data_IF_107948257303
#
_entry.id   IF_107948257303
#
_cell.length_a   1.000
_cell.length_b   1.000
_cell.length_c   1.000
_cell.angle_alpha   90.00
_cell.angle_beta   90.00
_cell.angle_gamma   90.00
#
_symmetry.space_group_name_H-M   'P 1'
#
loop_
_entity.id
_entity.type
_entity.pdbx_description
1 polymer ?
#
# COMPACT_ATOMS: atom_id res chain seq x y z
N UNK A 1 -16.43 3.92 -1.57
CA UNK A 1 -15.10 3.21 -0.54
C UNK A 1 -14.26 1.86 -0.84
N UNK A 2 -13.67 1.24 -0.98
CA UNK A 2 -12.63 -0.09 -0.91
C UNK A 2 -13.18 -1.34 0.04
N UNK A 3 -13.72 -1.92 -0.35
CA UNK A 3 -14.24 -3.02 0.73
C UNK A 3 -13.23 -3.80 1.43
N UNK A 4 -12.15 -3.41 1.17
CA UNK A 4 -10.77 -4.13 1.53
C UNK A 4 -10.48 -3.39 2.41
N UNK A 5 -10.02 -2.31 2.55
CA UNK A 5 -9.69 -1.22 2.88
C UNK A 5 -10.35 -0.70 4.53
N UNK A 6 -9.46 -0.96 5.74
CA UNK A 6 -10.01 -0.90 6.78
C UNK A 6 -9.46 1.00 7.57
N UNK A 7 -10.49 1.83 7.90
CA UNK A 7 -10.15 3.04 8.15
C UNK A 7 -10.05 3.57 9.88
N UNK A 8 -9.45 3.97 10.35
CA UNK A 8 -9.14 4.18 12.04
C UNK A 8 -9.53 5.57 12.04
N UNK A 9 -9.19 6.63 10.68
CA UNK A 9 -9.22 7.94 11.08
C UNK A 9 -9.80 8.24 9.25
N UNK A 10 -10.62 9.20 9.34
CA UNK A 10 -10.78 10.26 8.45
C UNK A 10 -9.54 10.94 7.27
N UNK A 11 -9.63 10.61 6.36
CA UNK A 11 -8.69 10.78 5.63
C UNK A 11 -8.49 12.42 4.98
N UNK A 12 -9.44 12.77 5.15
CA UNK A 12 -9.63 14.48 5.08
C UNK A 12 -9.36 15.53 6.55
N UNK A 13 -9.29 14.57 7.43
CA UNK A 13 -8.78 15.04 9.02
C UNK A 13 -7.11 14.93 8.83
N UNK A 14 -6.48 14.39 8.31
CA UNK A 14 -4.97 14.01 7.91
C UNK A 14 -4.58 14.93 7.38
N UNK A 15 -5.51 16.04 6.87
CA UNK A 15 -4.67 17.13 6.36
C UNK A 15 -3.55 16.96 5.38
N UNK A 16 -3.84 16.37 4.51
CA UNK A 16 -2.05 15.38 3.73
C UNK A 16 -2.25 16.41 2.82
N UNK A 17 -3.36 17.27 2.47
CA UNK A 17 -3.51 18.20 1.46
C UNK A 17 -2.56 19.72 1.55
N UNK A 18 -2.70 19.92 3.12
CA UNK A 18 -2.71 21.26 3.38
C UNK A 18 -1.45 21.06 4.71
N UNK A 19 -0.92 20.14 4.79
CA UNK A 19 1.11 19.86 5.30
C UNK A 19 1.81 20.07 3.83
N UNK A 20 1.45 20.92 3.31
CA UNK A 20 2.56 21.33 2.16
C UNK A 20 3.34 22.84 3.10
N UNK A 21 3.06 23.87 3.80
CA UNK A 21 3.47 24.69 4.34
C UNK A 21 3.76 25.37 5.42
N UNK A 22 3.99 24.20 6.29
CA UNK A 22 4.51 24.36 7.73
C UNK A 22 5.18 23.10 8.66
N UNK A 23 6.58 22.77 8.07
CA UNK A 23 7.32 21.84 9.15
C UNK A 23 8.86 22.71 9.41
N UNK A 24 8.79 23.00 10.90
CA UNK A 24 10.37 23.20 11.43
C UNK A 24 11.10 21.83 11.28
N UNK A 25 12.38 22.14 11.10
CA UNK A 25 13.70 20.81 10.84
C UNK A 25 13.74 19.83 12.07
N UNK A 26 13.43 20.21 12.67
CA UNK A 26 13.13 19.08 14.36
C UNK A 26 12.79 18.10 14.29
N UNK A 27 11.33 17.75 13.62
CA UNK A 27 10.74 16.41 13.85
C UNK A 27 11.33 15.43 12.53
N UNK A 28 12.06 13.91 12.86
CA UNK A 28 12.44 13.37 12.34
C UNK A 28 11.80 12.60 11.19
N UNK A 29 10.17 13.39 10.49
CA UNK A 29 9.64 13.15 9.22
C UNK A 29 10.31 13.70 8.20
N UNK A 30 11.53 13.70 8.25
CA UNK A 30 12.62 14.02 7.37
C UNK A 30 12.49 13.33 5.53
N UNK A 31 11.82 14.19 5.45
CA UNK A 31 12.07 14.37 3.01
C UNK A 31 10.15 14.75 2.52
N UNK A 32 10.57 16.22 2.43
CA UNK A 32 9.68 16.31 0.87
C UNK A 32 8.51 16.46 0.62
N UNK A 33 7.72 17.44 1.41
CA UNK A 33 6.77 18.30 0.97
C UNK A 33 7.08 19.44 0.29
N UNK A 34 7.35 18.71 -1.36
CA UNK A 34 7.04 19.68 -2.27
C UNK A 34 5.66 19.39 -3.04
N UNK A 35 5.35 20.61 -3.71
CA UNK A 35 4.06 20.83 -4.17
C UNK A 35 3.66 19.63 -5.24
N UNK A 36 2.85 18.50 -4.53
CA UNK A 36 2.86 17.29 -4.94
C UNK A 36 1.84 17.03 -6.40
N UNK A 37 1.45 16.59 -7.30
CA UNK A 37 0.01 16.56 -8.15
C UNK A 37 -0.75 14.96 -7.70
N UNK A 38 0.31 14.23 -7.70
CA UNK A 38 -0.15 12.70 -7.08
C UNK A 38 0.51 12.35 -6.09
N UNK A 39 -0.29 11.35 -5.03
CA UNK A 39 0.25 11.34 -3.65
C UNK A 39 -0.47 9.70 -3.66
N UNK A 40 0.89 8.81 -3.79
CA UNK A 40 0.16 7.36 -3.80
C UNK A 40 0.59 6.71 -2.01
N UNK A 41 -0.48 5.33 -1.72
CA UNK A 41 0.14 4.29 -0.42
C UNK A 41 1.78 4.02 -0.75
N UNK A 42 2.40 4.03 -0.03
CA UNK A 42 3.89 3.43 -0.15
C UNK A 42 4.24 1.78 0.31
N UNK A 43 4.51 1.25 -0.49
CA UNK A 43 5.29 -0.25 0.16
C UNK A 43 6.34 0.09 1.15
N UNK A 44 6.13 -1.36 2.07
CA UNK A 44 7.50 -1.40 2.52
C UNK A 44 7.76 -0.05 4.13
N UNK A 45 8.48 -0.80 5.17
CA UNK A 45 8.25 0.25 6.17
C UNK A 45 9.49 1.62 6.32
N UNK A 46 8.82 2.47 5.79
CA UNK A 46 9.48 4.00 6.19
C UNK A 46 10.73 4.26 4.63
N UNK A 47 11.12 5.22 5.35
CA UNK A 47 12.15 6.04 3.84
C UNK A 47 13.63 5.28 3.92
N UNK A 48 14.27 3.97 4.95
CA UNK A 48 14.95 3.53 4.88
C UNK A 48 14.65 1.81 4.32
N UNK A 49 13.70 1.63 3.93
CA UNK A 49 12.82 0.99 3.06
C UNK A 49 13.60 0.56 1.47
N UNK A 50 14.30 -0.32 1.19
CA UNK A 50 14.84 -0.17 -0.37
C UNK A 50 13.59 -0.22 -1.05
N UNK A 51 12.44 -0.28 -1.05
CA UNK A 51 10.83 -0.37 -0.81
C UNK A 51 10.66 0.79 -1.33
N UNK A 52 11.24 2.09 -0.41
CA UNK A 52 10.80 3.40 -0.61
C UNK A 52 10.17 4.12 -2.06
N UNK A 53 9.10 4.83 -2.19
CA UNK A 53 8.51 5.11 -3.21
C UNK A 53 7.80 3.93 -4.38
N UNK A 54 7.79 2.98 -4.46
CA UNK A 54 6.75 2.04 -4.87
C UNK A 54 5.75 2.13 -3.94
N UNK A 55 4.74 2.43 -5.21
CA UNK A 55 3.54 2.08 -5.12
C UNK A 55 2.39 1.30 -4.74
N UNK A 56 1.63 1.07 -3.54
CA UNK A 56 1.16 -0.03 -3.28
C UNK A 56 -0.21 -0.75 -3.55
N UNK A 57 -1.05 1.21 -4.13
CA UNK A 57 -1.94 0.78 -5.65
C UNK A 57 -3.35 1.02 -5.13
N UNK A 58 -3.40 1.44 -3.58
CA UNK A 58 -4.67 1.29 -3.35
C UNK A 58 -5.41 2.60 -2.56
N UNK A 59 -4.23 3.38 -2.00
CA UNK A 59 -5.20 4.68 -1.63
C UNK A 59 -4.17 5.54 -2.16
N UNK A 60 -4.95 6.14 -3.17
CA UNK A 60 -4.16 7.93 -3.63
C UNK A 60 -5.26 8.99 -3.58
N UNK A 61 -4.33 10.30 -3.92
CA UNK A 61 -5.07 11.21 -4.02
C UNK A 61 -4.31 11.92 -5.06
N UNK A 62 -5.63 12.53 -5.87
CA UNK A 62 -4.65 12.88 -7.57
C UNK A 62 -5.27 14.20 -7.96
N UNK A 63 -4.98 15.43 -7.96
CA UNK A 63 -4.87 16.72 -7.90
C UNK A 63 -5.53 16.81 -9.77
N UNK A 64 -6.61 16.81 -10.13
CA UNK A 64 -6.97 16.98 -11.38
C UNK A 64 -6.68 18.13 -11.96
N UNK A 65 -6.05 17.88 -12.67
CA UNK A 65 -5.04 18.93 -13.34
C UNK A 65 -4.64 17.70 -14.74
N UNK A 66 -4.18 19.23 -16.10
CA UNK A 66 -3.93 18.42 -16.97
C UNK A 66 -2.95 17.26 -17.28
N UNK A 67 -2.04 17.41 -16.37
CA UNK A 67 -0.58 16.48 -16.30
C UNK A 67 -0.86 15.13 -15.46
N UNK A 68 -1.78 15.01 -14.24
CA UNK A 68 -2.11 14.07 -13.92
C UNK A 68 -3.29 13.15 -15.00
N UNK A 69 -4.22 13.58 -15.41
CA UNK A 69 -4.98 13.41 -16.95
C UNK A 69 -4.04 12.22 -17.87
N UNK A 70 -2.55 13.24 -18.50
CA UNK A 70 -1.86 12.69 -19.23
C UNK A 70 -1.27 11.29 -18.16
N UNK A 71 -0.98 11.62 -17.42
CA UNK A 71 -0.41 10.27 -16.90
C UNK A 71 -1.42 9.31 -16.68
N UNK A 72 -2.44 9.48 -16.85
CA UNK A 72 -3.64 8.15 -16.20
C UNK A 72 -3.71 7.40 -17.41
N UNK A 73 -4.19 8.32 -18.67
CA UNK A 73 -3.82 8.48 -20.17
C UNK A 73 -2.98 7.21 -20.48
N UNK A 74 -2.01 7.87 -20.25
CA UNK A 74 -0.67 6.47 -20.37
C UNK A 74 -0.70 5.34 -19.70
N UNK A 75 -1.10 5.26 -18.05
CA UNK A 75 -1.09 3.96 -17.66
C UNK A 75 -2.30 3.06 -18.45
N UNK A 76 -3.86 4.17 -18.54
CA UNK A 76 -4.38 3.49 -19.18
C UNK A 76 -4.64 3.18 -21.08
N UNK A 77 -3.52 3.10 -21.62
CA UNK A 77 -2.99 3.39 -22.49
C UNK A 77 -1.80 1.52 -22.80
N UNK A 78 -0.95 1.81 -21.40
CA UNK A 78 -0.19 1.06 -21.44
C UNK A 78 -0.65 -0.47 -20.78
N UNK A 79 -1.47 -0.14 -19.95
CA UNK A 79 -3.01 -1.55 -19.54
C UNK A 79 -3.52 -2.26 -20.86
N UNK A 80 -3.82 -1.24 -22.04
CA UNK A 80 -4.51 -2.34 -23.19
C UNK A 80 -3.76 -2.95 -23.86
N UNK A 81 -2.24 -3.02 -23.93
CA UNK A 81 -1.62 -3.38 -24.42
C UNK A 81 -0.29 -4.47 -23.83
N UNK A 82 -0.44 -3.95 -22.89
CA UNK A 82 0.93 -4.67 -21.86
C UNK A 82 0.15 -5.66 -20.36
N UNK A 83 0.65 -6.71 -20.44
CA UNK A 83 -0.28 -7.34 -19.20
C UNK A 83 0.80 -7.27 -17.90
N UNK A 84 0.59 -6.14 -17.38
CA UNK A 84 1.45 -5.28 -16.23
C UNK A 84 0.40 -5.37 -14.96
N UNK A 85 0.35 -5.08 -14.09
CA UNK A 85 -0.20 -4.69 -13.18
C UNK A 85 -0.11 -3.16 -12.98
N UNK A 86 -1.28 -2.44 -13.06
CA UNK A 86 -0.95 -0.54 -12.97
C UNK A 86 -0.07 -0.17 -11.89
N UNK A 87 -0.01 -0.71 -10.39
CA UNK A 87 0.84 -0.04 -9.79
C UNK A 87 2.11 -0.11 -9.98
N UNK A 88 3.27 -1.26 -10.96
CA UNK A 88 4.19 -1.43 -11.54
C UNK A 88 4.22 -0.30 -12.67
N UNK A 89 3.38 0.18 -13.67
CA UNK A 89 3.61 1.11 -14.72
C UNK A 89 3.66 2.84 -13.67
N UNK A 90 2.47 2.76 -12.66
CA UNK A 90 2.39 4.12 -11.69
C UNK A 90 3.90 3.97 -11.31
N UNK A 91 4.52 3.31 -10.74
CA UNK A 91 5.94 3.25 -10.23
C UNK A 91 6.73 3.89 -10.97
N UNK A 92 6.56 2.86 -12.55
CA UNK A 92 7.45 3.69 -13.27
C UNK A 92 7.46 4.97 -14.26
N UNK A 93 6.21 5.68 -13.99
CA UNK A 93 6.14 6.67 -14.28
C UNK A 93 6.76 7.41 -13.44
N UNK A 94 6.20 7.09 -12.65
CA UNK A 94 6.66 8.20 -11.20
C UNK A 94 8.01 8.15 -10.85
N UNK A 95 9.09 7.21 -11.52
CA UNK A 95 10.24 7.48 -11.07
C UNK A 95 11.28 8.26 -12.86
N UNK A 96 10.35 7.92 -13.45
CA UNK A 96 10.73 8.21 -15.20
C UNK A 96 10.38 10.01 -15.22
N UNK A 97 9.18 10.11 -15.36
CA UNK A 97 8.78 11.26 -15.74
C UNK A 97 9.15 12.31 -14.46
N UNK A 98 9.33 13.83 -14.92
CA UNK A 98 9.43 14.75 -14.45
C UNK A 98 8.22 15.75 -13.74
N UNK A 99 6.80 14.98 -14.47
CA UNK A 99 5.95 16.00 -13.95
C UNK A 99 4.28 14.85 -14.88
N UNK A 100 3.60 14.69 -14.04
CA UNK A 100 3.00 14.78 -12.82
C UNK A 100 4.17 15.02 -11.58
N UNK A 101 4.41 15.89 -10.62
CA UNK A 101 5.04 15.39 -8.87
C UNK A 101 4.47 14.27 -8.44
N UNK A 102 4.94 13.36 -7.97
CA UNK A 102 4.98 12.36 -7.38
C UNK A 102 5.14 12.20 -6.27
N UNK A 103 4.39 12.27 -4.82
CA UNK A 103 4.72 11.99 -3.37
C UNK A 103 4.07 10.59 -3.22
N UNK A 104 4.81 10.15 -2.00
CA UNK A 104 4.12 8.74 -1.02
C UNK A 104 3.65 9.39 0.32
N UNK A 105 2.56 8.90 0.93
CA UNK A 105 1.90 8.81 1.95
C UNK A 105 2.97 7.62 2.94
N UNK A 106 3.44 8.51 4.15
CA UNK A 106 4.31 7.76 4.80
C UNK A 106 3.70 6.28 5.61
N UNK A 107 4.49 5.14 5.72
CA UNK A 107 3.86 4.18 5.89
C UNK A 107 3.28 4.31 7.55
N UNK A 108 3.22 5.07 8.26
CA UNK A 108 2.37 5.11 9.55
C UNK A 108 1.29 5.59 9.39
N UNK A 109 0.78 6.54 7.98
CA UNK A 109 -0.77 6.67 7.71
C UNK A 109 -1.48 5.37 7.42
N UNK A 110 -0.80 5.00 6.05
CA UNK A 110 -1.27 3.96 5.13
C UNK A 110 -0.17 2.83 5.21
N UNK A 111 -0.71 1.60 5.19
CA UNK A 111 -0.02 0.14 5.33
C UNK A 111 -0.58 -0.82 4.87
N UNK A 112 -0.36 -2.15 4.29
CA UNK A 112 -1.12 -3.12 3.73
C UNK A 112 -1.16 -4.24 5.15
N UNK A 113 -1.43 -5.48 4.52
CA UNK A 113 -1.91 -6.51 5.60
C UNK A 113 -0.61 -6.76 6.40
N UNK A 114 0.86 -6.29 5.82
CA UNK A 114 1.93 -6.83 5.88
C UNK A 114 2.30 -6.19 7.83
N UNK A 115 1.35 -5.27 7.99
CA UNK A 115 1.50 -4.75 9.58
C UNK A 115 1.24 -5.86 11.10
N UNK A 116 0.01 -6.10 10.16
CA UNK A 116 -1.06 -7.61 11.08
C UNK A 116 -0.36 -8.47 11.43
N UNK A 117 1.12 -9.50 10.85
CA UNK A 117 2.16 -10.14 10.25
C UNK A 117 3.58 -9.43 11.02
N UNK A 118 3.80 -8.36 11.49
CA UNK A 118 5.08 -7.58 11.54
C UNK A 118 4.60 -7.30 13.36
N UNK A 119 5.40 -6.40 13.73
CA UNK A 119 5.86 -5.52 15.17
C UNK A 119 4.38 -4.73 15.16
N UNK A 120 3.21 -5.08 15.22
CA UNK A 120 1.71 -4.46 15.03
C UNK A 120 1.67 -2.70 16.37
N UNK A 121 2.97 -2.41 16.62
CA UNK A 121 3.03 -1.55 17.44
C UNK A 121 2.29 0.03 16.43
N UNK A 122 2.38 1.27 16.94
CA UNK A 122 1.70 2.35 15.97
C UNK A 122 0.91 1.75 14.88
N UNK A 123 -0.44 1.16 15.13
CA UNK A 123 -1.48 1.14 14.30
C UNK A 123 -1.76 1.83 13.41
N UNK A 124 -1.39 1.85 11.58
CA UNK A 124 -1.65 2.91 10.81
C UNK A 124 -3.56 3.76 10.76
N UNK A 125 -3.21 4.84 10.29
CA UNK A 125 -4.93 5.15 9.89
C UNK A 125 -5.75 4.19 9.34
N UNK A 126 -5.28 3.79 8.03
CA UNK A 126 -5.68 3.36 6.88
C UNK A 126 -4.69 1.66 6.82
N UNK A 127 -5.70 0.58 6.90
CA UNK A 127 -5.08 -0.76 6.21
C UNK A 127 -5.91 -1.19 5.22
N UNK A 128 -5.20 -1.68 4.07
CA UNK A 128 -5.29 -2.27 2.79
C UNK A 128 -5.09 -3.86 3.09
N UNK A 129 -6.35 -4.84 2.84
CA UNK A 129 -6.29 -5.89 2.85
C UNK A 129 -6.38 -6.81 1.41
N UNK A 130 -5.45 -6.64 1.11
CA UNK A 130 -4.95 -7.29 -0.37
C UNK A 130 -4.29 -8.46 -0.24
N UNK A 131 -4.27 -9.81 -0.74
CA UNK A 131 -3.55 -10.89 -0.88
C UNK A 131 -4.10 -11.87 0.26
N UNK A 132 -4.60 -11.10 1.14
CA UNK A 132 -4.79 -12.46 2.22
C UNK A 132 -6.41 -13.37 1.82
N UNK A 133 -6.74 -14.01 0.76
CA UNK A 133 -8.07 -14.64 0.47
C UNK A 133 -7.45 -16.56 0.22
N UNK A 134 -7.30 -17.16 1.83
CA UNK A 134 -7.19 -18.33 1.67
C UNK A 134 -8.59 -19.57 1.06
N UNK A 135 -8.67 -18.97 -0.36
CA UNK A 135 -9.44 -18.83 -1.14
C UNK A 135 -11.11 -18.43 -0.60
N UNK A 136 -11.25 -18.04 0.38
CA UNK A 136 -12.50 -17.42 1.12
C UNK A 136 -12.31 -16.37 0.44
N UNK A 137 -13.63 -15.69 0.73
CA UNK A 137 -14.17 -14.08 0.21
C UNK A 137 -13.14 -13.30 1.26
N UNK A 138 -12.82 -12.04 0.47
CA UNK A 138 -11.70 -10.54 1.08
C UNK A 138 -12.95 -10.57 2.86
N UNK A 139 -14.27 -10.56 2.39
CA UNK A 139 -14.91 -10.33 3.95
C UNK A 139 -14.78 -11.04 5.12
N UNK A 140 -14.57 -12.71 4.75
CA UNK A 140 -14.78 -13.74 5.94
C UNK A 140 -13.01 -13.22 6.00
N UNK A 141 -12.21 -13.23 5.32
CA UNK A 141 -11.04 -12.86 6.08
C UNK A 141 -10.62 -12.00 6.69
N UNK A 142 -11.29 -10.68 6.70
CA UNK A 142 -11.76 -9.67 7.25
C UNK A 142 -12.64 -9.62 8.68
N UNK A 143 -13.34 -10.37 8.87
CA UNK A 143 -13.97 -10.93 10.09
C UNK A 143 -13.35 -11.53 10.79
N UNK A 144 -12.42 -12.72 10.52
CA UNK A 144 -11.26 -13.61 10.80
C UNK A 144 -10.60 -12.37 11.77
N UNK A 145 -10.22 -11.66 11.38
CA UNK A 145 -8.90 -10.58 11.83
C UNK A 145 -9.86 -9.65 13.02
N UNK A 146 -11.35 -9.70 13.15
CA UNK A 146 -12.32 -8.87 14.04
C UNK A 146 -12.65 -7.61 12.98
N UNK A 147 -12.29 -7.40 11.76
CA UNK A 147 -12.87 -6.61 10.96
C UNK A 147 -14.30 -6.50 10.50
N UNK A 148 -15.07 -7.39 11.30
CA UNK A 148 -16.50 -7.26 11.17
C UNK A 148 -17.41 -6.15 11.90
N UNK A 149 -17.81 -5.35 11.31
CA UNK A 149 -18.92 -3.90 12.19
C UNK A 149 -20.40 -4.17 11.74
N UNK A 150 -20.95 -5.35 11.55
CA UNK A 150 -22.42 -5.17 11.27
C UNK A 150 -23.36 -6.27 12.84
N UNK A 151 -24.19 -5.66 13.01
CA UNK A 151 -25.21 -6.66 13.35
C UNK A 151 -25.25 -8.33 12.81
N UNK A 152 -25.93 -8.84 13.62
CA UNK A 152 -26.63 -10.52 12.81
C UNK A 152 -27.32 -9.94 11.45
N UNK A 153 -27.87 -9.38 11.41
CA UNK A 153 -28.81 -8.52 10.54
C UNK A 153 -27.93 -8.66 8.64
N UNK A 154 -26.59 -8.12 8.87
CA UNK A 154 -25.62 -7.96 8.05
C UNK A 154 -25.85 -6.72 7.18
N UNK A 155 -26.81 -5.42 8.01
CA UNK A 155 -27.01 -4.29 7.41
C UNK A 155 -27.04 -2.98 8.85
N UNK A 156 -27.21 -3.31 9.96
CA UNK A 156 -27.06 -2.51 11.26
C UNK A 156 -25.65 -2.49 11.41
N UNK A 157 -25.10 -1.21 11.45
CA UNK A 157 -24.02 -0.91 12.29
C UNK A 157 -23.24 -1.75 13.53
N UNK A 158 -22.67 -1.94 14.44
CA UNK A 158 -22.32 -2.73 15.54
C UNK A 158 -20.95 -1.43 15.92
N UNK A 159 -22.08 -0.77 16.94
CA UNK A 159 -20.69 0.47 17.11
C UNK A 159 -19.57 -0.46 18.36
N UNK A 160 -19.74 -1.39 18.78
CA UNK A 160 -19.20 -2.05 20.30
C UNK A 160 -18.50 -2.78 19.55
N UNK A 161 -18.53 -3.58 18.16
CA UNK A 161 -17.49 -4.21 17.28
C UNK A 161 -16.49 -3.25 16.75
N UNK A 162 -16.71 -1.65 16.60
CA UNK A 162 -15.85 -0.91 16.26
C UNK A 162 -15.35 -0.21 17.09
N UNK A 163 -15.55 -0.18 18.29
CA UNK A 163 -14.82 0.28 19.41
C UNK A 163 -13.97 -0.72 20.06
N UNK A 164 -14.18 -2.32 19.83
CA UNK A 164 -13.29 -3.20 20.36
C UNK A 164 -11.95 -3.76 19.31
N UNK A 165 -12.31 -3.31 17.91
CA UNK A 165 -11.02 -3.87 17.04
C UNK A 165 -10.31 -2.26 17.00
N UNK A 166 -11.00 -0.87 17.51
CA UNK A 166 -9.83 0.06 17.78
C UNK A 166 -9.01 -0.65 18.60
N UNK A 167 -9.41 -0.62 19.91
CA UNK A 167 -8.56 -1.13 21.30
C UNK A 167 -7.76 -2.02 20.88
N UNK A 168 -8.13 -3.13 19.97
CA UNK A 168 -7.16 -4.13 19.82
C UNK A 168 -6.06 -3.86 18.93
N UNK A 169 -5.87 -2.84 17.97
CA UNK A 169 -5.11 -2.13 17.04
C UNK A 169 -4.47 -1.18 18.17
N UNK A 170 -5.15 -0.43 18.88
CA UNK A 170 -4.08 0.28 19.51
C UNK A 170 -3.31 -0.13 20.43
N UNK A 171 -3.82 -1.88 20.99
CA UNK A 171 -2.48 -2.26 22.11
C UNK A 171 -1.81 -3.29 21.10
N UNK A 172 -1.81 -3.26 19.74
CA UNK A 172 -1.50 -4.12 18.55
C UNK A 172 -1.42 -5.79 19.16
N UNK A 173 -3.00 -6.27 19.17
CA UNK A 173 -2.98 -7.19 19.43
C UNK A 173 -4.25 -8.43 18.47
N UNK A 174 -3.76 -7.79 17.01
CA UNK A 174 -4.54 -8.02 16.10
C UNK A 174 -4.52 -10.02 15.53
N UNK A 175 -5.25 -10.66 16.19
CA UNK A 175 -4.71 -12.19 16.17
C UNK A 175 -5.41 -12.21 14.49
N UNK A 176 -3.74 -13.16 13.90
CA UNK A 176 -4.31 -13.26 12.75
C UNK A 176 -4.44 -14.55 12.72
N UNK A 177 -4.50 -15.97 13.65
CA UNK A 177 -4.55 -16.61 14.04
C UNK A 177 -3.75 -18.53 13.43
N UNK A 178 -2.41 -17.25 14.07
CA UNK A 178 -0.76 -18.30 13.76
C UNK A 178 0.10 -17.68 12.25
N UNK A 179 1.25 -18.58 12.56
CA UNK A 179 1.65 -18.09 10.82
C UNK A 179 1.16 -18.87 9.53
N UNK A 180 0.64 -17.80 8.86
CA UNK A 180 0.10 -17.94 7.35
C UNK A 180 0.32 -19.37 6.55
N UNK A 181 -1.00 -20.08 6.36
CA UNK A 181 -0.11 -21.89 5.59
C UNK A 181 0.17 -21.13 4.89
N UNK A 182 1.61 -21.67 4.30
CA UNK A 182 1.96 -21.75 3.06
C UNK A 182 1.14 -22.11 1.79
N UNK A 183 0.98 -20.94 0.96
CA UNK A 183 -0.02 -21.79 -0.10
C UNK A 183 0.83 -21.29 -1.99
N UNK A 184 1.09 -22.04 -2.99
CA UNK A 184 2.01 -21.28 -3.59
C UNK A 184 1.91 -20.49 -4.07
N UNK A 185 1.03 -19.45 -4.63
CA UNK A 185 0.94 -17.95 -4.32
C UNK A 185 1.45 -17.30 -3.60
N UNK A 186 1.62 -17.71 -2.05
CA UNK A 186 2.26 -16.80 -1.06
C UNK A 186 3.67 -17.77 -1.41
N UNK A 187 4.53 -18.62 -1.76
CA UNK A 187 5.18 -19.13 -1.90
C UNK A 187 6.06 -18.44 -3.46
N UNK A 188 5.61 -18.53 -4.46
CA UNK A 188 5.74 -17.93 -5.56
C UNK A 188 5.74 -15.88 -5.25
N UNK A 189 5.51 -15.13 -4.54
CA UNK A 189 5.45 -14.14 -4.03
C UNK A 189 6.35 -13.86 -3.08
N UNK A 190 6.68 -14.75 -1.92
CA UNK A 190 8.06 -14.81 -1.02
C UNK A 190 9.10 -14.93 -2.05
N UNK A 191 9.34 -15.78 -3.06
CA UNK A 191 10.67 -15.83 -4.16
C UNK A 191 10.64 -14.52 -4.65
N UNK A 192 9.72 -14.38 -4.89
CA UNK A 192 9.85 -12.97 -5.94
C UNK A 192 10.02 -11.86 -5.22
N UNK A 193 9.79 -11.70 -3.86
CA UNK A 193 10.30 -10.62 -2.96
C UNK A 193 11.24 -10.82 -2.54
N UNK A 194 11.67 -11.70 -2.19
CA UNK A 194 13.36 -12.27 -1.78
C UNK A 194 14.28 -11.43 -2.81
N UNK A 195 13.92 -11.97 -4.34
CA UNK A 195 14.88 -11.74 -5.62
C UNK A 195 14.71 -10.44 -6.04
N UNK A 196 13.66 -9.84 -5.63
CA UNK A 196 13.17 -8.38 -5.82
C UNK A 196 14.46 -7.60 -4.43
N UNK A 197 14.67 -8.09 -3.45
CA UNK A 197 15.10 -7.35 -2.36
C UNK A 197 16.81 -7.34 -2.27
N UNK A 198 17.30 -8.84 -2.96
CA UNK A 198 18.12 -8.82 -3.33
C UNK A 198 19.16 -8.42 -4.36
N UNK A 199 18.30 -7.96 -5.27
CA UNK A 199 18.39 -6.75 -6.49
C UNK A 199 18.82 -5.50 -6.24
N UNK A 200 17.92 -4.78 -5.25
CA UNK A 200 18.14 -4.08 -4.68
C UNK A 200 18.92 -3.42 -4.00
N UNK A 201 19.22 -4.14 -3.18
CA UNK A 201 20.71 -4.88 -1.94
C UNK A 201 21.84 -4.45 -2.65
N UNK A 202 21.78 -4.54 -4.00
CA UNK A 202 23.28 -4.68 -5.07
C UNK A 202 23.86 -3.11 -5.34
N UNK A 203 24.56 -2.78 -5.04
CA UNK A 203 25.24 -1.42 -5.26
C UNK A 203 24.86 -1.41 -6.68
N UNK A 204 24.90 0.01 -7.25
CA UNK A 204 24.53 0.73 -8.60
C UNK A 204 23.24 -0.31 -9.41
N UNK A 205 23.45 -1.39 -8.89
CA UNK A 205 22.56 -2.49 -10.08
C UNK A 205 20.89 -1.84 -9.58
N UNK A 206 20.86 -2.02 -7.96
CA UNK A 206 19.32 -1.92 -7.40
C UNK A 206 18.63 -0.67 -7.80
N UNK A 207 19.41 0.56 -7.43
CA UNK A 207 19.17 1.96 -7.94
C UNK A 207 18.43 2.07 -9.67
N UNK A 208 19.59 1.70 -10.19
CA UNK A 208 19.32 1.55 -11.75
C UNK A 208 17.93 0.39 -11.67
N UNK A 209 17.51 -0.94 -11.52
CA UNK A 209 16.62 -1.46 -11.46
C UNK A 209 15.50 -0.84 -10.88
N UNK A 210 15.05 -0.70 -9.83
CA UNK A 210 14.35 -0.40 -9.18
C UNK A 210 12.83 0.10 -9.95
N UNK A 211 13.07 0.98 -10.52
CA UNK A 211 12.10 1.24 -11.40
C UNK A 211 11.70 0.40 -12.19
N UNK A 212 12.19 -0.34 -12.67
CA UNK A 212 11.53 -1.31 -13.35
C UNK A 212 11.15 -2.69 -13.11
N UNK A 213 12.07 -3.00 -11.88
CA UNK A 213 11.59 -4.34 -11.13
C UNK A 213 9.86 -4.92 -11.08
N UNK A 214 9.09 -3.64 -10.82
CA UNK A 214 7.85 -3.57 -10.36
C UNK A 214 6.97 -4.21 -11.73
N UNK A 215 7.78 -3.71 -12.85
CA UNK A 215 6.99 -4.40 -14.18
C UNK A 215 7.81 -5.55 -14.49
N UNK A 216 8.88 -5.79 -14.44
CA UNK A 216 9.58 -7.47 -14.63
C UNK A 216 8.75 -8.49 -13.94
N UNK A 217 8.52 -8.16 -12.21
CA UNK A 217 8.08 -9.29 -11.60
C UNK A 217 7.16 -9.84 -11.89
N UNK A 218 6.07 -9.33 -12.75
CA UNK A 218 4.96 -10.24 -13.39
C UNK A 218 5.56 -11.23 -14.24
N UNK A 219 6.41 -10.94 -14.90
CA UNK A 219 6.75 -11.96 -15.71
C UNK A 219 7.02 -13.16 -15.13
N UNK A 220 7.84 -13.13 -14.25
CA UNK A 220 8.13 -14.13 -12.94
C UNK A 220 7.35 -15.01 -12.17
N UNK A 221 5.89 -14.56 -11.89
CA UNK A 221 4.70 -14.68 -11.07
C UNK A 221 3.99 -15.94 -12.52
N UNK A 222 3.95 -15.16 -13.82
CA UNK A 222 2.81 -16.10 -14.68
C UNK A 222 3.70 -17.01 -15.20
N UNK A 223 5.23 -17.13 -15.56
CA UNK A 223 5.85 -18.25 -16.08
C UNK A 223 6.09 -19.50 -15.04
N UNK A 224 6.16 -19.55 -13.92
CA UNK A 224 6.07 -20.47 -12.67
C UNK A 224 4.91 -21.17 -12.44
N UNK A 225 3.53 -20.93 -13.49
CA UNK A 225 2.76 -21.49 -12.64
C UNK A 225 2.34 -22.71 -13.89
#
# INVERSE_FOLDING_TARGET
MQQDTFWRRNLFELNLEDNMDNINDNDDIGQQQQHYDLLFDQVGHGKHSQRAGWVNGANFFIRANNQTHAFFEAVADKLAHWYAPDMGIMIHQCNTWETPKCAFIPHKIANSWEWMYTDQRNAPHVIQLDCETDGKTKLQQLARFGFYFTKRDGRTCDPEAVQRTQQIMDKGQVDVGGPVRLSWGRFQFKVYWWLVDYILCTPLIGPYLKTYLPLAGYILTVTIA
#
